data_IF_478324491817
#
_entry.id   IF_478324491817
#
_cell.length_a   1.000
_cell.length_b   1.000
_cell.length_c   1.000
_cell.angle_alpha   90.00
_cell.angle_beta   90.00
_cell.angle_gamma   90.00
#
_symmetry.space_group_name_H-M   'P 1'
#
loop_
_entity.id
_entity.type
_entity.pdbx_description
1 polymer ?
#
# COMPACT_ATOMS: atom_id res chain seq x y z
N UNK A 1 -7.53 -18.66 22.68
CA UNK A 1 -7.54 -17.22 21.49
C UNK A 1 -6.53 -17.01 21.25
N UNK A 2 -5.78 -17.22 20.29
CA UNK A 2 -4.64 -17.43 19.45
C UNK A 2 -4.56 -16.33 18.26
N UNK A 3 -3.98 -15.10 18.06
CA UNK A 3 -3.86 -14.16 17.19
C UNK A 3 -2.64 -14.26 16.25
N UNK A 4 -2.53 -14.53 14.99
CA UNK A 4 -1.13 -14.65 14.17
C UNK A 4 -1.18 -13.12 13.37
N UNK A 5 -0.15 -12.67 13.55
CA UNK A 5 0.63 -11.71 12.33
C UNK A 5 1.98 -12.26 11.43
N UNK A 6 1.24 -11.89 10.26
CA UNK A 6 2.08 -12.35 9.12
C UNK A 6 2.94 -10.77 8.58
N UNK A 7 4.22 -10.60 8.48
CA UNK A 7 5.18 -9.69 7.92
C UNK A 7 6.11 -10.21 6.92
N UNK A 8 6.01 -9.69 5.76
CA UNK A 8 7.05 -9.42 4.40
C UNK A 8 7.46 -8.58 4.12
N UNK A 9 8.47 -8.52 3.55
CA UNK A 9 9.69 -7.57 3.41
C UNK A 9 9.41 -7.55 1.51
N UNK A 10 9.94 -6.10 0.95
CA UNK A 10 9.35 -6.08 -0.24
C UNK A 10 10.95 -5.17 -0.41
N UNK A 11 11.85 -5.51 -1.14
CA UNK A 11 12.57 -4.86 -1.93
C UNK A 11 11.96 -3.22 -2.57
N UNK A 12 12.90 -1.81 -2.09
CA UNK A 12 12.63 -0.62 -2.42
C UNK A 12 12.55 -0.24 -3.91
N UNK A 13 13.58 -1.45 -4.76
CA UNK A 13 13.63 -1.42 -6.12
C UNK A 13 12.51 -1.67 -7.23
N UNK A 14 11.85 -2.49 -6.17
CA UNK A 14 10.69 -3.46 -6.84
C UNK A 14 9.77 -3.59 -5.89
N UNK A 15 8.54 -2.54 -5.47
CA UNK A 15 7.94 -2.52 -3.92
C UNK A 15 6.17 -3.44 -4.95
N UNK A 16 6.86 -4.89 -5.22
CA UNK A 16 5.02 -5.34 -5.69
C UNK A 16 4.95 -6.41 -4.59
N UNK A 17 3.90 -6.45 -4.29
CA UNK A 17 3.13 -7.94 -3.62
C UNK A 17 1.89 -8.65 -4.11
N UNK A 18 1.61 -9.41 -4.21
CA UNK A 18 0.24 -10.03 -4.36
C UNK A 18 -0.46 -9.65 -3.80
N UNK A 19 -1.82 -9.08 -4.20
CA UNK A 19 -3.39 -9.10 -2.92
C UNK A 19 -3.57 -10.23 -2.50
N UNK A 20 -4.07 -10.04 -1.06
CA UNK A 20 -4.91 -10.67 -0.34
C UNK A 20 -6.16 -10.44 -0.08
N UNK A 21 -7.16 -9.41 -1.30
CA UNK A 21 -8.10 -9.56 -1.08
C UNK A 21 -9.44 -10.55 -1.70
N UNK A 22 -8.10 -10.96 -2.22
CA UNK A 22 -9.21 -12.30 -2.70
C UNK A 22 -9.55 -13.86 -1.17
N UNK A 23 -8.74 -13.56 -0.59
CA UNK A 23 -8.88 -14.27 0.88
C UNK A 23 -9.61 -13.01 1.81
N UNK A 24 -9.46 -12.20 2.21
CA UNK A 24 -9.67 -11.24 3.28
C UNK A 24 -10.12 -10.16 2.29
N UNK A 25 -11.34 -9.88 1.96
CA UNK A 25 -12.27 -9.26 1.52
C UNK A 25 -11.78 -7.30 1.75
N UNK A 26 -11.79 -7.60 3.22
CA UNK A 26 -11.26 -6.04 4.17
C UNK A 26 -10.05 -6.00 3.61
N UNK A 27 -9.36 -6.46 3.12
CA UNK A 27 -8.00 -5.61 2.83
C UNK A 27 -7.97 -5.18 1.57
N UNK A 28 -9.27 -4.97 1.10
CA UNK A 28 -9.49 -3.58 -0.10
C UNK A 28 -9.07 -2.62 0.03
N UNK A 29 -9.23 -1.86 1.07
CA UNK A 29 -9.15 -0.71 1.50
C UNK A 29 -7.80 -0.28 2.40
N UNK A 30 -6.83 -1.43 3.06
CA UNK A 30 -5.82 -1.34 3.70
C UNK A 30 -4.95 -1.50 2.79
N UNK A 31 -4.82 -2.25 1.66
CA UNK A 31 -3.62 -2.10 0.62
C UNK A 31 -3.74 -1.10 -0.25
N UNK A 32 -5.06 -0.55 -0.61
CA UNK A 32 -5.44 0.88 -1.64
C UNK A 32 -4.56 1.98 -0.41
N UNK A 33 -4.54 2.04 0.79
CA UNK A 33 -4.04 2.99 2.22
C UNK A 33 -2.45 2.39 1.88
N UNK A 34 -1.95 1.54 1.78
CA UNK A 34 -0.34 1.14 1.45
C UNK A 34 0.04 1.84 0.29
N UNK A 35 -0.91 1.29 -0.69
CA UNK A 35 -0.70 2.17 -2.17
C UNK A 35 -0.40 3.71 -1.90
N UNK A 36 -1.06 3.94 -1.56
CA UNK A 36 -1.01 5.65 -1.47
C UNK A 36 -0.09 5.80 -0.96
N UNK A 37 0.10 6.09 0.52
CA UNK A 37 1.04 6.45 1.78
C UNK A 37 2.13 5.93 1.32
N UNK A 38 2.76 4.67 1.13
CA UNK A 38 4.05 3.87 1.01
C UNK A 38 4.26 3.49 -0.89
N UNK A 39 3.75 3.81 -1.65
CA UNK A 39 3.96 3.40 -3.00
C UNK A 39 4.00 1.67 -3.50
N UNK A 40 3.32 0.75 -2.30
CA UNK A 40 3.38 -0.38 -2.72
C UNK A 40 2.61 -1.20 -3.64
N UNK A 41 2.51 -1.85 -4.87
CA UNK A 41 1.97 -1.93 -5.56
C UNK A 41 1.18 -3.56 -5.20
N UNK A 42 -0.12 -3.94 -5.42
CA UNK A 42 -0.82 -5.59 -5.37
C UNK A 42 -0.97 -5.22 -6.47
N UNK A 43 -0.39 -7.03 -7.10
CA UNK A 43 -0.85 -7.38 -8.27
C UNK A 43 -2.01 -8.18 -7.86
N UNK A 44 -3.23 -7.95 -8.75
CA UNK A 44 -4.73 -9.21 -8.76
C UNK A 44 -5.46 -8.43 -8.13
N UNK A 45 -5.06 -6.74 -7.73
CA UNK A 45 -6.13 -6.24 -6.33
C UNK A 45 -6.73 -5.49 -7.91
N UNK A 46 -8.03 -5.83 -7.23
CA UNK A 46 -9.53 -5.45 -8.83
C UNK A 46 -9.48 -3.67 -8.90
N UNK A 47 -9.07 -2.99 -8.07
CA UNK A 47 -9.30 -1.30 -7.96
C UNK A 47 -8.46 -0.79 -7.57
N UNK A 48 -6.96 -0.74 -7.37
CA UNK A 48 -6.29 -0.46 -7.17
C UNK A 48 -5.89 0.97 -7.59
N UNK A 49 -6.47 1.97 -7.01
CA UNK A 49 -6.35 3.88 -6.62
C UNK A 49 -5.79 4.58 -5.43
N UNK A 50 -5.92 5.47 -5.82
CA UNK A 50 -5.40 6.55 -5.03
C UNK A 50 -6.82 6.88 -3.50
N UNK A 51 -6.46 7.06 -2.33
CA UNK A 51 -7.80 6.82 -1.10
C UNK A 51 -7.58 8.23 -0.69
N UNK A 52 -6.73 8.36 -0.14
CA UNK A 52 -6.45 9.38 1.30
C UNK A 52 -5.64 10.38 0.47
N UNK A 53 -4.87 10.51 -0.94
CA UNK A 53 -4.52 11.64 -1.19
C UNK A 53 -4.86 12.59 -2.57
N UNK A 54 -4.98 13.73 -2.86
CA UNK A 54 -5.62 14.22 -4.15
C UNK A 54 -4.64 13.12 -4.95
N UNK A 55 -5.36 13.31 -6.12
CA UNK A 55 -5.13 12.64 -7.58
C UNK A 55 -3.77 13.19 -7.54
N UNK A 56 -3.96 14.39 -7.94
CA UNK A 56 -2.45 15.10 -8.16
C UNK A 56 -1.43 15.27 -7.28
N UNK A 57 -1.51 14.60 -6.21
CA UNK A 57 -0.63 14.64 -5.10
C UNK A 57 0.75 13.60 -5.52
N UNK A 58 2.45 14.49 -5.96
CA UNK A 58 3.52 13.91 -6.37
C UNK A 58 3.84 13.25 -5.34
N UNK A 59 4.26 12.10 -4.76
CA UNK A 59 4.76 11.10 -4.23
C UNK A 59 4.06 10.60 -3.08
N UNK A 60 4.57 9.90 -1.80
CA UNK A 60 4.03 8.83 -1.25
C UNK A 60 4.82 9.34 0.45
N UNK A 61 3.85 10.39 1.21
CA UNK A 61 4.31 11.15 2.51
C UNK A 61 4.99 10.26 3.58
N UNK A 62 4.43 9.01 3.57
CA UNK A 62 4.93 8.09 4.83
C UNK A 62 6.14 7.19 4.28
N UNK A 63 7.02 7.31 3.19
CA UNK A 63 8.39 7.09 2.78
C UNK A 63 9.34 8.24 3.29
N UNK A 64 10.17 7.40 4.13
CA UNK A 64 11.20 8.00 4.37
C UNK A 64 11.85 9.30 4.16
N UNK A 65 12.00 9.18 2.65
CA UNK A 65 12.89 9.79 1.81
C UNK A 65 11.98 11.03 1.33
N UNK A 66 10.46 10.91 1.63
CA UNK A 66 9.76 12.20 1.34
C UNK A 66 10.33 13.61 1.97
N UNK A 67 10.52 14.41 1.25
CA UNK A 67 11.18 15.69 1.98
C UNK A 67 9.49 16.32 2.06
N UNK A 68 9.36 16.46 3.08
CA UNK A 68 7.91 17.99 2.95
C UNK A 68 8.59 18.98 2.71
N UNK A 69 7.82 19.29 1.76
CA UNK A 69 7.99 20.76 1.08
C UNK A 69 7.04 21.72 2.38
N UNK A 70 8.21 22.40 3.41
CA UNK A 70 7.66 23.05 4.03
C UNK A 70 7.89 24.53 3.48
#
# INVERSE_FOLDING_TARGET
NRKIAVKTRVRRSLAELPSIMQIYPTADWQEREVYDLMGIKFKGHTNLVRVLLPDDFAGHPLRKDFKIVG
#
